data_IF_839691838972
#
_entry.id   IF_839691838972
#
_cell.length_a   1.000
_cell.length_b   1.000
_cell.length_c   1.000
_cell.angle_alpha   90.00
_cell.angle_beta   90.00
_cell.angle_gamma   90.00
#
_symmetry.space_group_name_H-M   'P 1'
#
loop_
_entity.id
_entity.type
_entity.pdbx_description
1 polymer ?
#
# COMPACT_ATOMS: atom_id res chain seq x y z
N UNK A 1 -69.27 -32.16 47.45
CA UNK A 1 -69.04 -30.84 47.01
C UNK A 1 -67.45 -30.72 47.65
N UNK A 2 -66.33 -30.90 46.03
CA UNK A 2 -64.82 -30.72 46.14
C UNK A 2 -64.46 -29.88 45.06
N UNK A 3 -64.50 -28.17 45.65
CA UNK A 3 -63.71 -27.95 44.61
C UNK A 3 -62.23 -27.81 44.46
N UNK A 4 -61.56 -28.48 43.24
CA UNK A 4 -59.82 -28.11 42.99
C UNK A 4 -59.53 -26.98 42.29
N UNK A 5 -59.07 -25.90 43.08
CA UNK A 5 -58.47 -24.88 42.12
C UNK A 5 -57.46 -25.32 41.27
N UNK A 6 -57.27 -25.57 39.98
CA UNK A 6 -56.65 -25.47 39.13
C UNK A 6 -54.88 -24.44 38.80
N UNK A 7 -54.14 -24.49 39.07
CA UNK A 7 -53.28 -23.71 39.63
C UNK A 7 -52.18 -23.14 38.04
N UNK A 8 -52.62 -21.88 37.70
CA UNK A 8 -52.23 -21.39 36.78
C UNK A 8 -50.18 -21.09 36.75
N UNK A 9 -49.92 -21.70 35.68
CA UNK A 9 -47.96 -21.32 35.84
C UNK A 9 -48.05 -21.21 33.86
N UNK A 10 -47.67 -19.70 34.12
CA UNK A 10 -47.18 -18.76 33.28
C UNK A 10 -46.04 -19.29 32.90
N UNK A 11 -45.36 -20.09 31.84
CA UNK A 11 -44.40 -20.24 31.70
C UNK A 11 -43.45 -18.57 31.07
N UNK A 12 -42.90 -18.44 32.83
CA UNK A 12 -41.82 -17.08 32.17
C UNK A 12 -40.75 -17.40 31.48
N UNK A 13 -40.70 -17.60 30.33
CA UNK A 13 -39.65 -17.29 29.19
C UNK A 13 -38.77 -16.29 29.60
N UNK A 14 -37.84 -15.98 30.06
CA UNK A 14 -36.62 -14.97 30.31
C UNK A 14 -36.20 -14.19 29.29
N UNK A 15 -37.08 -13.66 28.28
CA UNK A 15 -36.27 -13.67 27.04
C UNK A 15 -35.14 -12.35 27.31
N UNK A 16 -34.23 -12.77 26.92
CA UNK A 16 -32.81 -12.25 27.21
C UNK A 16 -32.92 -10.89 26.06
N UNK A 17 -33.47 -10.12 25.86
CA UNK A 17 -33.14 -8.82 24.73
C UNK A 17 -31.70 -9.02 24.03
N UNK A 18 -31.20 -9.59 23.13
CA UNK A 18 -30.18 -9.61 22.48
C UNK A 18 -29.80 -7.76 22.33
N UNK A 19 -28.87 -7.15 23.42
CA UNK A 19 -28.62 -5.52 23.44
C UNK A 19 -27.76 -5.60 21.67
N UNK A 20 -28.73 -5.05 20.53
CA UNK A 20 -28.10 -4.38 19.41
C UNK A 20 -27.17 -3.62 19.31
N UNK A 21 -26.17 -4.09 19.51
CA UNK A 21 -24.88 -3.48 19.60
C UNK A 21 -24.77 -2.85 17.40
N UNK A 22 -25.19 -1.73 17.81
CA UNK A 22 -25.37 -1.07 16.65
C UNK A 22 -23.66 -0.48 16.89
N UNK A 23 -22.69 -1.18 15.91
CA UNK A 23 -21.36 -0.91 15.67
C UNK A 23 -21.08 0.29 15.16
N UNK A 24 -21.22 1.73 15.74
CA UNK A 24 -20.65 2.68 15.49
C UNK A 24 -19.06 2.53 14.69
N UNK A 25 -19.24 1.87 13.65
CA UNK A 25 -17.82 2.60 12.60
C UNK A 25 -16.93 3.61 13.30
N UNK A 26 -16.28 3.93 13.99
CA UNK A 26 -15.25 5.07 14.16
C UNK A 26 -15.06 5.13 12.59
N UNK A 27 -14.78 6.76 12.18
CA UNK A 27 -13.76 6.65 10.99
C UNK A 27 -12.49 6.59 10.63
N UNK A 28 -12.12 6.18 11.49
CA UNK A 28 -10.19 5.75 11.75
C UNK A 28 -10.77 4.40 11.41
N UNK A 29 -11.30 3.28 11.56
CA UNK A 29 -11.57 1.81 11.42
C UNK A 29 -12.19 1.62 9.63
N UNK A 30 -12.81 3.21 9.30
CA UNK A 30 -13.48 3.11 7.42
C UNK A 30 -12.21 3.15 6.93
N UNK A 31 -10.98 4.33 7.44
CA UNK A 31 -9.55 4.03 6.36
C UNK A 31 -9.08 2.86 6.08
N UNK A 32 -8.69 2.55 7.86
CA UNK A 32 -7.97 1.51 7.74
C UNK A 32 -8.72 0.29 6.80
N UNK A 33 -10.02 -0.08 7.11
CA UNK A 33 -10.65 -0.89 5.91
C UNK A 33 -10.45 -0.66 4.69
N UNK A 34 -10.37 0.84 4.37
CA UNK A 34 -10.27 0.86 3.11
C UNK A 34 -8.37 0.62 2.59
N UNK A 35 -7.73 0.85 3.30
CA UNK A 35 -6.23 0.66 2.98
C UNK A 35 -6.16 -0.67 2.88
N UNK A 36 -6.36 -1.76 3.56
CA UNK A 36 -6.86 -3.36 3.79
C UNK A 36 -6.81 -3.99 2.12
N UNK A 37 -8.31 -2.72 1.53
CA UNK A 37 -8.98 -3.54 0.20
C UNK A 37 -7.76 -2.63 -0.63
N UNK A 38 -7.09 -1.85 -0.11
CA UNK A 38 -6.69 -1.15 -1.67
C UNK A 38 -4.94 -1.41 -2.08
N UNK A 39 -4.73 -2.36 -3.07
CA UNK A 39 -3.56 -2.74 -3.44
C UNK A 39 -3.09 -1.65 -4.22
N UNK A 40 -1.64 -1.09 -4.67
CA UNK A 40 -1.04 -0.15 -4.69
C UNK A 40 0.30 -1.21 -5.95
N UNK A 41 0.12 -0.69 -6.74
CA UNK A 41 0.65 -0.82 -8.33
C UNK A 41 1.64 0.76 -8.58
N UNK A 42 3.04 0.01 -9.35
CA UNK A 42 3.88 0.89 -10.12
C UNK A 42 4.09 0.11 -11.48
N UNK A 43 3.53 0.70 -12.68
CA UNK A 43 3.99 0.46 -14.07
C UNK A 43 5.37 0.15 -14.64
N UNK A 44 5.61 -0.32 -15.19
CA UNK A 44 6.86 -0.37 -15.64
C UNK A 44 6.73 -1.70 -16.73
N UNK A 45 7.84 -0.40 -18.02
CA UNK A 45 7.68 -1.23 -19.44
C UNK A 45 8.74 -2.08 -19.64
N UNK A 46 8.36 -3.58 -20.31
CA UNK A 46 8.75 -4.49 -21.08
C UNK A 46 10.10 -4.18 -22.02
N UNK A 47 9.75 -3.12 -22.08
CA UNK A 47 10.81 -2.64 -23.60
C UNK A 47 11.93 -1.46 -22.88
N UNK A 48 11.21 -1.12 -21.83
CA UNK A 48 12.94 0.06 -21.73
C UNK A 48 13.21 -0.83 -20.22
N UNK A 49 12.41 -1.08 -19.62
CA UNK A 49 12.67 -1.67 -18.09
C UNK A 49 12.98 -0.64 -16.99
N UNK A 50 12.34 0.13 -17.46
CA UNK A 50 12.33 1.47 -16.41
C UNK A 50 10.75 1.82 -16.03
N UNK A 51 10.46 2.36 -14.78
CA UNK A 51 9.09 3.03 -14.27
C UNK A 51 8.97 4.14 -15.59
N UNK A 52 7.80 3.73 -16.13
CA UNK A 52 7.14 5.02 -16.70
C UNK A 52 5.89 4.88 -16.83
N UNK A 53 5.23 5.78 -16.98
CA UNK A 53 3.45 6.03 -16.74
C UNK A 53 2.90 5.50 -17.74
N UNK A 54 2.12 4.42 -17.77
CA UNK A 54 1.52 3.77 -18.57
C UNK A 54 0.13 4.52 -18.98
N UNK A 55 -0.57 4.82 -20.30
CA UNK A 55 -1.38 5.09 -20.70
C UNK A 55 -2.78 4.17 -19.98
N UNK A 56 -3.97 4.87 -20.25
CA UNK A 56 -4.72 4.47 -19.47
C UNK A 56 -5.31 3.06 -20.61
N UNK A 57 -5.61 2.85 -21.69
CA UNK A 57 -5.61 1.72 -22.25
C UNK A 57 -5.09 0.34 -22.26
N UNK A 58 -3.63 0.77 -21.39
CA UNK A 58 -2.70 -0.14 -21.03
C UNK A 58 -2.33 -0.65 -19.74
N UNK A 59 -3.38 0.37 -18.85
CA UNK A 59 -3.65 -0.43 -17.63
C UNK A 59 -5.09 -1.24 -17.38
N UNK A 60 -6.07 -0.60 -18.38
CA UNK A 60 -7.13 -1.52 -18.43
C UNK A 60 -6.77 -2.56 -19.37
N UNK A 61 -6.21 -2.90 -20.06
CA UNK A 61 -5.29 -4.54 -20.74
C UNK A 61 -4.75 -5.11 -19.56
N UNK A 62 -3.88 -4.59 -18.77
CA UNK A 62 -3.34 -5.37 -17.93
C UNK A 62 -4.17 -5.64 -16.74
N UNK A 63 -5.03 -4.68 -16.01
CA UNK A 63 -6.37 -5.29 -15.52
C UNK A 63 -6.93 -6.13 -15.68
N UNK A 64 -7.61 -6.80 -17.09
CA UNK A 64 -8.08 -7.93 -17.45
C UNK A 64 -9.44 -8.75 -16.92
N UNK A 65 -8.83 -9.56 -16.61
CA UNK A 65 -9.75 -10.03 -15.25
C UNK A 65 -9.86 -9.47 -14.29
N UNK A 66 -8.94 -8.94 -13.25
CA UNK A 66 -8.72 -8.19 -12.31
C UNK A 66 -10.01 -7.11 -12.62
N UNK A 67 -9.94 -6.70 -13.65
CA UNK A 67 -11.31 -5.28 -13.73
C UNK A 67 -12.49 -5.82 -13.08
N UNK A 68 -13.03 -7.28 -12.97
CA UNK A 68 -14.30 -7.63 -12.75
C UNK A 68 -14.59 -7.61 -11.16
N UNK A 69 -12.87 -7.45 -10.53
CA UNK A 69 -13.05 -7.59 -9.16
C UNK A 69 -12.71 -6.22 -8.25
N UNK A 70 -12.10 -5.72 -8.87
CA UNK A 70 -11.57 -3.96 -9.12
C UNK A 70 -13.03 -3.30 -8.59
N UNK A 71 -13.33 -2.11 -7.98
CA UNK A 71 -14.06 -2.02 -7.44
C UNK A 71 -13.40 -0.14 -8.11
N UNK A 72 -12.43 0.27 -8.68
CA UNK A 72 -12.23 1.71 -8.47
C UNK A 72 -10.74 1.49 -9.01
N UNK A 73 -10.05 2.73 -9.55
CA UNK A 73 -8.65 2.04 -10.10
C UNK A 73 -8.49 3.92 -10.12
N UNK A 74 -7.54 4.71 -9.97
CA UNK A 74 -6.54 5.50 -9.85
C UNK A 74 -4.77 6.03 -10.50
N UNK A 75 -4.92 6.55 -11.28
CA UNK A 75 -3.64 6.46 -11.84
C UNK A 75 -2.75 7.57 -10.95
N UNK A 76 -1.49 7.32 -10.08
CA UNK A 76 -0.91 8.31 -9.93
C UNK A 76 -0.24 9.62 -10.68
N UNK A 77 -0.29 10.59 -10.30
CA UNK A 77 0.30 11.77 -11.35
C UNK A 77 2.16 11.50 -11.82
N UNK A 78 2.78 10.55 -10.17
CA UNK A 78 3.97 10.77 -10.27
C UNK A 78 4.43 9.52 -10.23
N UNK A 79 5.35 9.15 -11.00
CA UNK A 79 5.90 7.65 -10.55
C UNK A 79 5.69 6.71 -11.49
N UNK A 80 4.31 6.83 -12.25
CA UNK A 80 3.51 5.80 -12.37
C UNK A 80 2.78 4.49 -11.60
N UNK A 81 2.33 5.00 -10.66
CA UNK A 81 1.69 4.27 -9.79
C UNK A 81 -0.02 4.24 -9.72
N UNK A 82 -0.09 3.17 -9.57
CA UNK A 82 -1.67 2.86 -9.79
C UNK A 82 -2.31 1.92 -8.19
N UNK A 83 -3.51 3.01 -7.71
CA UNK A 83 -4.11 2.30 -6.68
C UNK A 83 -5.36 1.89 -7.14
N UNK A 84 -5.34 1.09 -7.34
CA UNK A 84 -6.91 -0.45 -7.16
C UNK A 84 -7.33 -0.44 -5.67
N UNK A 85 -8.64 -0.43 -5.91
CA UNK A 85 -9.69 -1.05 -4.88
C UNK A 85 -10.42 -2.01 -5.21
N UNK A 86 -10.31 -2.87 -3.93
CA UNK A 86 -10.82 -4.13 -4.28
C UNK A 86 -12.49 -4.31 -3.64
N UNK A 87 -13.41 -5.03 -3.94
CA UNK A 87 -14.52 -5.44 -3.01
C UNK A 87 -14.33 -6.32 -1.87
N UNK A 88 -13.43 -7.14 -1.63
CA UNK A 88 -13.38 -7.69 -0.55
C UNK A 88 -11.55 -7.66 -0.28
N UNK A 89 -11.10 -7.51 1.29
CA UNK A 89 -9.61 -7.71 1.12
C UNK A 89 -9.19 -8.98 0.88
N UNK A 90 -9.84 -10.46 0.78
CA UNK A 90 -9.01 -11.31 0.36
C UNK A 90 -8.81 -11.37 -1.11
N UNK A 91 -9.55 -10.37 -2.34
CA UNK A 91 -8.69 -10.38 -3.32
C UNK A 91 -7.97 -9.26 -3.43
N UNK A 92 -7.49 -8.84 -2.67
CA UNK A 92 -6.75 -7.57 -2.51
C UNK A 92 -5.33 -8.55 -1.95
N UNK A 93 -5.27 -9.28 -1.16
CA UNK A 93 -4.39 -9.79 -0.87
C UNK A 93 -3.85 -11.24 -1.77
N UNK A 94 -4.83 -11.53 -2.69
CA UNK A 94 -4.77 -12.27 -3.37
C UNK A 94 -4.03 -11.92 -5.17
N UNK A 95 -3.93 -10.64 -5.23
CA UNK A 95 -3.98 -10.10 -6.59
C UNK A 95 -2.53 -8.95 -5.94
N UNK A 96 -2.54 -9.31 -4.71
CA UNK A 96 -0.88 -8.31 -4.12
C UNK A 96 0.10 -9.23 -4.93
N UNK A 97 0.28 -10.31 -4.72
CA UNK A 97 1.11 -11.37 -4.93
C UNK A 97 1.45 -11.72 -5.91
N UNK A 98 0.66 -11.46 -6.95
CA UNK A 98 0.49 -11.63 -8.25
C UNK A 98 1.19 -10.46 -9.11
N UNK A 99 1.98 -10.54 -10.18
CA UNK A 99 2.35 -9.68 -10.88
C UNK A 99 1.92 -10.03 -12.15
N UNK A 100 0.84 -8.85 -12.37
CA UNK A 100 0.08 -8.92 -13.59
C UNK A 100 0.67 -8.04 -14.83
N UNK A 101 1.13 -8.94 -16.11
CA UNK A 101 1.76 -8.58 -17.22
C UNK A 101 0.55 -8.34 -18.24
N UNK A 102 1.14 -7.73 -19.19
CA UNK A 102 1.29 -7.86 -20.96
C UNK A 102 2.38 -7.85 -21.48
N UNK A 103 2.23 -7.21 -23.28
CA UNK A 103 3.21 -7.75 -23.83
C UNK A 103 4.01 -6.58 -23.36
N UNK A 104 3.48 -5.32 -23.37
CA UNK A 104 4.51 -4.11 -22.88
C UNK A 104 4.34 -3.39 -22.06
N UNK A 105 3.54 -3.66 -20.97
CA UNK A 105 3.54 -3.44 -19.36
C UNK A 105 3.37 -4.63 -18.19
N UNK A 106 3.75 -3.96 -17.35
CA UNK A 106 4.01 -5.15 -16.15
C UNK A 106 3.51 -3.70 -14.72
N UNK A 107 2.52 -4.32 -13.76
CA UNK A 107 2.00 -3.99 -12.77
C UNK A 107 2.73 -4.55 -11.55
N UNK A 108 3.85 -3.61 -10.69
CA UNK A 108 4.32 -4.57 -9.88
C UNK A 108 4.13 -4.04 -8.43
N UNK A 109 3.27 -4.81 -7.72
CA UNK A 109 2.66 -4.52 -6.25
C UNK A 109 3.92 -3.77 -5.52
N UNK A 110 3.46 -2.44 -5.00
CA UNK A 110 4.32 -1.77 -4.16
C UNK A 110 4.42 -2.67 -2.72
N UNK A 111 4.34 -3.52 -2.95
CA UNK A 111 4.81 -4.15 -1.83
C UNK A 111 5.97 -4.38 -1.06
N UNK A 112 5.96 -3.74 0.67
CA UNK A 112 6.37 -3.31 1.25
C UNK A 112 7.79 -3.91 1.07
N UNK A 113 8.72 -3.28 0.22
CA UNK A 113 10.24 -4.08 0.27
C UNK A 113 10.56 -2.46 1.11
N UNK A 114 10.50 -3.64 2.28
CA UNK A 114 11.53 -2.55 3.55
C UNK A 114 12.48 -2.00 3.32
N UNK A 115 12.96 -0.98 3.53
CA UNK A 115 14.08 -0.23 3.17
C UNK A 115 15.53 -1.17 3.65
N UNK A 116 15.23 -2.30 4.42
CA UNK A 116 16.48 -2.89 4.50
C UNK A 116 17.46 -3.72 3.47
N UNK A 117 17.09 -3.44 2.00
CA UNK A 117 18.02 -4.12 0.88
C UNK A 117 18.42 -2.57 0.78
N UNK A 118 18.40 -1.77 0.81
CA UNK A 118 19.30 -0.16 0.38
C UNK A 118 20.99 -0.18 1.34
N UNK A 119 20.12 -0.87 2.57
CA UNK A 119 21.42 -0.69 3.80
C UNK A 119 22.28 -1.42 3.45
N UNK A 120 22.40 -2.16 2.87
CA UNK A 120 23.26 -3.92 3.03
C UNK A 120 24.04 -3.24 1.50
N UNK A 121 24.28 -2.87 0.97
CA UNK A 121 25.12 -2.24 -0.21
C UNK A 121 26.21 -1.22 0.71
N UNK A 122 25.86 -0.37 1.49
CA UNK A 122 26.56 0.80 2.26
C UNK A 122 27.40 0.27 3.22
N UNK A 123 27.53 -1.23 3.81
CA UNK A 123 28.07 -1.31 4.71
C UNK A 123 29.51 -2.26 4.34
N UNK A 124 30.22 -2.13 2.97
CA UNK A 124 31.29 -2.69 2.39
C UNK A 124 32.56 -1.80 2.03
N UNK A 125 32.29 -0.52 2.53
CA UNK A 125 33.52 0.34 2.21
C UNK A 125 33.98 1.15 3.37
N UNK A 126 33.52 0.52 4.62
CA UNK A 126 34.46 0.79 6.35
C UNK A 126 34.76 0.21 6.98
N UNK A 127 35.67 -1.42 6.59
CA UNK A 127 36.31 -1.98 7.04
C UNK A 127 37.81 -2.46 6.36
N UNK A 128 38.31 -1.25 5.66
CA UNK A 128 39.95 -0.95 5.70
C UNK A 128 40.30 0.41 6.43
N UNK A 129 39.96 0.06 8.00
CA UNK A 129 40.86 0.10 9.55
C UNK A 129 42.39 0.04 9.11
N UNK A 130 43.58 0.59 8.40
CA UNK A 130 44.46 0.17 8.63
C UNK A 130 45.51 1.24 7.40
N UNK A 131 45.94 1.76 8.84
CA UNK A 131 46.86 2.63 8.37
C UNK A 131 47.28 4.10 7.95
N UNK A 132 46.93 4.74 9.13
CA UNK A 132 47.50 6.12 9.44
C UNK A 132 48.85 6.10 8.22
N UNK A 133 48.64 7.18 7.13
CA UNK A 133 49.95 7.90 6.85
C UNK A 133 49.33 9.56 6.94
N UNK A 134 49.92 10.22 7.61
CA UNK A 134 49.66 11.38 7.44
C UNK A 134 50.05 11.82 6.64
N UNK A 135 49.50 12.88 5.41
CA UNK A 135 50.23 13.70 4.68
C UNK A 135 49.52 14.85 4.27
N UNK A 136 49.68 16.50 5.14
CA UNK A 136 49.63 17.49 4.57
C UNK A 136 48.44 17.96 4.17
N UNK A 137 48.13 19.23 4.99
CA UNK A 137 47.26 19.93 4.25
C UNK A 137 47.69 20.91 3.21
N UNK A 138 46.27 21.13 2.43
CA UNK A 138 46.17 21.84 0.81
C UNK A 138 45.23 22.87 1.02
N UNK A 139 45.79 23.89 1.71
CA UNK A 139 44.92 25.48 2.17
C UNK A 139 44.39 25.09 0.81
N UNK A 140 42.83 25.44 0.60
CA UNK A 140 42.08 25.71 -0.18
C UNK A 140 41.48 27.33 0.15
N UNK A 141 42.33 28.27 -0.74
CA UNK A 141 42.28 29.52 -0.87
C UNK A 141 41.00 29.88 -1.19
N UNK A 142 40.13 30.70 -0.20
CA UNK A 142 38.76 31.39 -0.82
C UNK A 142 38.49 32.29 -2.76
N UNK A 143 37.73 31.79 -3.43
CA UNK A 143 37.47 32.55 -4.27
C UNK A 143 36.09 33.06 -4.13
N UNK A 144 36.12 34.19 -3.80
CA UNK A 144 34.89 35.23 -3.64
C UNK A 144 34.38 35.14 -4.92
N UNK A 145 32.86 36.01 -5.54
CA UNK A 145 32.70 36.68 -6.71
C UNK A 145 32.19 35.65 -8.06
N UNK A 146 30.93 35.84 -7.91
CA UNK A 146 30.45 37.14 -8.95
C UNK A 146 28.80 37.40 -8.85
N UNK A 147 28.28 38.36 -8.45
CA UNK A 147 26.81 38.91 -8.40
C UNK A 147 26.54 38.96 -10.15
N UNK A 148 25.94 39.05 -10.68
CA UNK A 148 25.33 39.23 -12.27
C UNK A 148 23.79 39.39 -11.67
N UNK A 149 22.94 40.76 -11.67
CA UNK A 149 22.01 40.76 -11.59
C UNK A 149 22.04 41.54 -12.72
N UNK A 150 21.15 41.24 -13.78
CA UNK A 150 20.87 41.41 -15.31
C UNK A 150 19.36 41.74 -15.68
N UNK A 151 18.52 42.63 -15.57
CA UNK A 151 17.76 42.98 -16.10
C UNK A 151 16.30 42.44 -16.74
#
# INVERSE_FOLDING_TARGET
>A
MEKRKQIVTKGGGQFIADPHHHHHHTAEEMKKNVARKTAVYRTFSTTTKKIEIAPIEAIEECLGEVRGLATFYTRGRKYGTVEIRFSSEEDAINHSTELIRTQEWVLCQICCQSESRQSAARDRRGMAGGSSHARNGGRWKDSEDNRNEGS
#
